data_IF_546223321380
#
_entry.id   IF_546223321380
#
_cell.length_a   1.000
_cell.length_b   1.000
_cell.length_c   1.000
_cell.angle_alpha   90.00
_cell.angle_beta   90.00
_cell.angle_gamma   90.00
#
_symmetry.space_group_name_H-M   'P 1'
#
loop_
_entity.id
_entity.type
_entity.pdbx_description
1 polymer ?
#
# COMPACT_ATOMS: atom_id res chain seq x y z
N UNK A 1 -21.72 16.17 -7.91
CA UNK A 1 -20.90 17.50 -9.23
C UNK A 1 -20.05 18.24 -8.15
N UNK A 2 -18.93 18.77 -9.04
CA UNK A 2 -17.90 19.64 -8.53
C UNK A 2 -17.96 20.66 -9.52
N UNK A 3 -18.47 22.21 -9.41
CA UNK A 3 -18.01 23.15 -10.21
C UNK A 3 -18.97 23.28 -11.85
N UNK A 4 -19.89 22.55 -11.57
CA UNK A 4 -20.63 22.20 -12.63
C UNK A 4 -20.31 20.87 -13.41
N UNK A 5 -19.07 20.19 -13.40
CA UNK A 5 -18.53 18.94 -13.75
C UNK A 5 -18.85 17.76 -13.17
N UNK A 6 -19.02 16.54 -13.90
CA UNK A 6 -19.37 15.47 -13.51
C UNK A 6 -17.76 14.92 -13.41
N UNK A 7 -17.91 14.24 -11.96
CA UNK A 7 -16.61 13.01 -11.91
C UNK A 7 -17.20 11.76 -11.39
N UNK A 8 -15.99 11.26 -11.60
CA UNK A 8 -16.04 9.93 -11.72
C UNK A 8 -14.99 9.04 -11.35
N UNK A 9 -15.04 8.18 -9.96
CA UNK A 9 -13.68 7.61 -9.90
C UNK A 9 -13.65 5.98 -10.71
N UNK A 10 -12.31 5.62 -10.90
CA UNK A 10 -12.37 4.14 -11.60
C UNK A 10 -10.90 3.82 -11.05
N UNK A 11 -10.85 2.55 -10.86
CA UNK A 11 -9.51 1.60 -10.49
C UNK A 11 -8.79 1.44 -11.51
N UNK A 12 -7.96 1.05 -11.66
CA UNK A 12 -7.17 -0.28 -12.47
C UNK A 12 -6.11 -0.98 -11.08
N UNK A 13 -6.18 -2.18 -11.66
CA UNK A 13 -5.24 -2.95 -10.98
C UNK A 13 -4.48 -3.71 -12.14
N UNK A 14 -3.31 -4.22 -11.98
CA UNK A 14 -2.20 -4.63 -12.61
C UNK A 14 -2.20 -6.11 -12.07
N UNK A 15 -1.48 -7.19 -13.16
CA UNK A 15 -1.34 -8.64 -12.60
C UNK A 15 0.13 -8.34 -11.95
N UNK A 16 0.44 -9.45 -11.17
CA UNK A 16 1.37 -9.38 -10.05
C UNK A 16 3.09 -9.56 -11.41
N UNK A 17 4.09 -8.69 -11.01
CA UNK A 17 5.18 -8.70 -11.61
C UNK A 17 6.58 -8.60 -10.93
N UNK A 18 7.24 -8.54 -11.43
CA UNK A 18 8.57 -7.88 -10.28
C UNK A 18 8.75 -6.02 -10.17
N UNK A 19 9.18 -5.85 -9.09
CA UNK A 19 8.58 -4.41 -8.61
C UNK A 19 9.64 -3.38 -9.48
N UNK A 20 10.41 -3.59 -10.43
CA UNK A 20 10.93 -2.65 -11.65
C UNK A 20 9.59 -2.69 -13.15
N UNK A 21 9.48 -4.19 -13.60
CA UNK A 21 8.21 -3.77 -14.35
C UNK A 21 6.87 -3.46 -13.72
N UNK A 22 6.58 -2.98 -12.62
CA UNK A 22 5.55 -2.65 -11.97
C UNK A 22 5.48 -1.51 -11.97
N UNK A 23 6.73 -0.57 -11.40
CA UNK A 23 6.82 0.98 -12.01
C UNK A 23 6.90 0.86 -13.36
N UNK A 24 7.45 0.58 -14.18
CA UNK A 24 7.42 0.49 -15.62
C UNK A 24 5.46 0.60 -16.01
N UNK A 25 5.30 -0.77 -15.83
CA UNK A 25 3.71 -0.44 -16.19
C UNK A 25 2.82 0.31 -15.87
N UNK A 26 2.67 0.50 -14.39
CA UNK A 26 2.18 2.21 -13.75
C UNK A 26 2.58 3.26 -14.48
N UNK A 27 3.99 3.84 -14.78
CA UNK A 27 3.97 4.92 -15.33
C UNK A 27 3.61 5.03 -16.83
N UNK A 28 3.70 3.97 -18.04
CA UNK A 28 3.02 3.80 -18.61
C UNK A 28 1.55 3.80 -19.07
N UNK A 29 0.89 3.27 -18.37
CA UNK A 29 -0.14 3.48 -18.25
C UNK A 29 -1.14 5.06 -18.00
N UNK A 30 -0.22 5.03 -16.65
CA UNK A 30 -0.42 6.71 -16.32
C UNK A 30 -0.28 7.45 -17.65
N UNK A 31 0.63 7.32 -18.37
CA UNK A 31 1.04 8.37 -19.75
C UNK A 31 -0.60 8.06 -20.93
N UNK A 32 -0.63 6.26 -20.88
CA UNK A 32 -1.76 5.96 -21.86
C UNK A 32 -2.95 6.56 -21.33
N UNK A 33 -3.15 6.64 -20.12
CA UNK A 33 -4.78 7.06 -20.03
C UNK A 33 -4.78 8.43 -20.10
N UNK A 34 -4.08 9.30 -19.44
CA UNK A 34 -4.05 10.77 -19.83
C UNK A 34 -3.91 11.06 -21.02
N UNK A 35 -3.75 10.49 -22.06
CA UNK A 35 -3.48 10.60 -23.65
C UNK A 35 -4.98 9.97 -24.06
N UNK A 36 -5.16 9.03 -23.94
CA UNK A 36 -6.68 8.37 -24.55
C UNK A 36 -7.95 9.54 -23.90
N UNK A 37 -7.52 9.65 -22.86
CA UNK A 37 -8.94 10.77 -22.00
C UNK A 37 -8.97 12.27 -23.11
N UNK A 38 -7.44 12.36 -23.87
CA UNK A 38 -7.21 14.03 -23.96
C UNK A 38 -8.14 13.31 -25.40
N UNK A 39 -7.93 12.08 -25.72
CA UNK A 39 -8.33 12.45 -27.01
C UNK A 39 -10.50 12.02 -27.53
N UNK A 40 -10.51 11.48 -26.21
CA UNK A 40 -12.12 11.14 -25.68
C UNK A 40 -12.60 12.47 -25.44
N UNK A 41 -12.21 13.44 -25.16
CA UNK A 41 -12.49 15.08 -24.50
C UNK A 41 -12.59 14.66 -23.25
N UNK A 42 -11.93 13.99 -22.77
CA UNK A 42 -12.54 13.69 -20.93
C UNK A 42 -10.77 14.19 -20.12
N UNK A 43 -11.00 14.70 -19.49
CA UNK A 43 -9.80 15.36 -18.07
C UNK A 43 -9.38 14.16 -16.93
N UNK A 44 -8.71 13.96 -17.24
CA UNK A 44 -8.25 12.68 -16.41
C UNK A 44 -7.26 13.45 -14.99
N UNK A 45 -7.57 12.99 -13.95
CA UNK A 45 -6.37 13.20 -12.75
C UNK A 45 -6.10 12.01 -11.95
N UNK A 46 -4.95 12.13 -11.44
CA UNK A 46 -4.07 11.08 -10.50
C UNK A 46 -4.13 11.82 -8.97
N UNK A 47 -4.60 13.01 -8.81
CA UNK A 47 -4.53 13.86 -7.71
C UNK A 47 -5.00 12.97 -6.70
N UNK A 48 -4.50 12.76 -5.64
CA UNK A 48 -4.50 12.24 -4.45
C UNK A 48 -5.70 12.96 -3.75
N UNK A 49 -6.84 14.12 -3.76
CA UNK A 49 -7.33 14.95 -3.69
C UNK A 49 -8.02 15.96 -4.69
N UNK A 50 -9.29 15.54 -4.87
CA UNK A 50 -9.48 17.00 -5.50
C UNK A 50 -10.26 17.60 -5.03
N UNK A 51 -10.89 17.14 -3.90
CA UNK A 51 -12.12 18.08 -3.20
C UNK A 51 -11.95 17.93 -1.39
N UNK A 52 -11.73 18.65 -0.52
CA UNK A 52 -11.64 18.03 1.11
C UNK A 52 -12.88 18.21 1.29
N UNK A 53 -13.08 16.93 2.15
CA UNK A 53 -14.13 16.12 2.50
C UNK A 53 -14.63 15.66 1.64
N UNK A 54 -14.00 15.07 0.62
CA UNK A 54 -15.08 13.87 -0.66
C UNK A 54 -14.05 12.63 -0.31
N UNK A 55 -14.11 11.98 -1.39
CA UNK A 55 -13.12 10.87 -1.16
C UNK A 55 -11.92 11.32 -1.69
N UNK A 56 -10.72 10.17 -1.54
CA UNK A 56 -9.23 10.86 -2.44
C UNK A 56 -9.28 9.59 -3.41
N UNK A 57 -8.06 9.32 -4.07
CA UNK A 57 -7.82 8.52 -4.78
C UNK A 57 -6.22 7.92 -4.43
N UNK A 58 -6.22 6.69 -3.77
CA UNK A 58 -4.86 6.10 -3.32
C UNK A 58 -4.69 5.09 -4.22
N UNK A 59 -3.01 4.63 -4.24
CA UNK A 59 -2.28 3.70 -4.84
C UNK A 59 -1.74 2.68 -3.79
N UNK A 60 -2.40 1.68 -4.10
CA UNK A 60 -2.34 0.99 -3.06
C UNK A 60 -1.72 -0.55 -3.34
N UNK A 61 -0.28 -0.90 -2.97
CA UNK A 61 0.40 -1.24 -3.38
C UNK A 61 0.50 -3.05 -3.04
N UNK A 62 0.15 -3.57 -4.18
CA UNK A 62 -0.17 -5.29 -3.40
C UNK A 62 1.42 -6.11 -3.63
N UNK A 63 2.78 -6.35 -2.71
CA UNK A 63 3.39 -7.36 -2.44
C UNK A 63 3.13 -8.71 -2.19
N UNK A 64 4.06 -9.64 -2.82
CA UNK A 64 4.38 -10.75 -2.03
C UNK A 64 5.73 -10.96 -1.98
N UNK A 65 6.14 -11.81 -1.07
CA UNK A 65 8.17 -12.40 -0.95
C UNK A 65 7.94 -13.75 -1.92
N UNK A 66 8.96 -13.64 -2.60
CA UNK A 66 9.01 -14.98 -3.48
C UNK A 66 10.61 -15.30 -2.82
N UNK A 67 10.34 -17.01 -3.37
CA UNK A 67 11.22 -17.47 -2.79
C UNK A 67 11.29 -18.57 -3.83
N UNK A 68 12.75 -18.83 -4.94
CA UNK A 68 12.49 -19.95 -5.60
C UNK A 68 11.26 -20.22 -6.65
N UNK A 69 10.67 -19.04 -7.01
CA UNK A 69 9.58 -19.04 -7.64
C UNK A 69 8.67 -19.21 -7.07
N UNK A 70 8.66 -19.37 -5.52
CA UNK A 70 7.46 -19.74 -4.60
C UNK A 70 7.16 -18.64 -3.78
N UNK A 71 5.63 -18.51 -3.61
CA UNK A 71 4.55 -17.55 -2.70
C UNK A 71 5.15 -17.51 -1.09
N UNK A 72 6.04 -16.95 -0.94
CA UNK A 72 6.31 -17.25 0.57
C UNK A 72 5.26 -16.53 1.85
N UNK A 73 4.14 -15.90 1.46
CA UNK A 73 3.21 -15.52 2.22
C UNK A 73 2.14 -16.17 3.00
N UNK A 74 1.81 -17.65 2.94
CA UNK A 74 1.17 -18.68 3.06
C UNK A 74 2.46 -19.80 3.74
N UNK A 75 1.99 -19.83 4.76
CA UNK A 75 2.46 -21.69 5.54
C UNK A 75 1.49 -22.54 6.02
N UNK A 76 1.42 -23.76 5.88
CA UNK A 76 -0.26 -24.41 6.49
C UNK A 76 -1.33 -23.10 6.52
N UNK A 77 -1.68 -22.68 5.41
CA UNK A 77 -3.15 -22.27 5.05
C UNK A 77 -3.22 -21.03 6.13
N UNK A 78 -2.13 -20.24 6.49
CA UNK A 78 -2.33 -19.67 7.64
C UNK A 78 -0.93 -18.48 6.73
N UNK A 79 -0.89 -17.20 7.55
CA UNK A 79 0.01 -15.68 7.02
C UNK A 79 1.69 -16.41 7.96
N UNK A 80 2.22 -16.45 7.13
CA UNK A 80 3.85 -17.17 7.64
C UNK A 80 4.50 -16.33 7.88
N UNK A 81 5.74 -16.74 8.94
CA UNK A 81 6.43 -15.71 9.94
C UNK A 81 7.40 -14.64 8.32
N UNK A 82 7.59 -15.53 7.24
CA UNK A 82 7.80 -14.26 6.16
C UNK A 82 7.12 -13.24 5.98
N UNK A 83 5.83 -13.59 5.85
CA UNK A 83 5.07 -12.16 5.85
C UNK A 83 5.00 -11.52 7.09
N UNK A 84 4.85 -11.81 8.24
CA UNK A 84 4.94 -11.57 9.24
C UNK A 84 5.94 -10.19 9.83
N UNK A 85 7.04 -10.91 9.15
CA UNK A 85 8.41 -9.87 9.09
C UNK A 85 8.36 -9.12 8.46
N UNK A 86 7.84 -9.14 7.24
CA UNK A 86 8.22 -8.02 6.11
C UNK A 86 7.12 -7.23 6.49
N UNK A 87 5.87 -7.43 7.36
CA UNK A 87 5.03 -6.44 7.90
C UNK A 87 5.96 -5.84 8.78
N UNK A 88 6.07 -6.24 9.97
CA UNK A 88 7.20 -5.85 10.81
C UNK A 88 7.32 -4.46 10.76
N UNK A 89 8.52 -4.73 9.28
CA UNK A 89 9.36 -3.98 8.55
C UNK A 89 8.85 -2.61 8.41
N UNK A 90 7.76 -3.04 7.58
CA UNK A 90 6.83 -2.02 6.88
C UNK A 90 6.15 -1.09 8.01
N UNK A 91 5.45 -1.87 8.95
CA UNK A 91 5.28 -0.78 10.18
C UNK A 91 6.46 -0.21 11.16
N UNK A 92 7.39 -0.73 11.20
CA UNK A 92 8.53 0.57 11.89
C UNK A 92 8.70 1.79 10.81
N UNK A 93 9.29 1.02 9.31
CA UNK A 93 9.44 2.46 8.48
C UNK A 93 8.09 2.88 8.12
N UNK A 94 7.15 2.49 8.39
CA UNK A 94 6.00 3.90 8.01
C UNK A 94 5.91 5.05 7.45
N UNK A 95 6.57 5.82 8.60
CA UNK A 95 6.56 7.61 8.51
C UNK A 95 7.24 7.67 7.61
N UNK A 96 8.23 6.91 7.23
CA UNK A 96 9.27 7.14 6.44
C UNK A 96 8.72 6.82 4.88
N UNK A 97 8.13 5.85 4.42
CA UNK A 97 7.52 5.60 3.34
C UNK A 97 7.22 6.45 2.95
N UNK A 98 5.83 7.54 3.57
CA UNK A 98 5.20 8.52 3.43
C UNK A 98 5.96 9.38 2.85
N UNK A 99 7.00 9.71 2.66
CA UNK A 99 8.10 10.45 2.21
C UNK A 99 8.20 10.23 0.63
N UNK A 100 8.23 9.04 -0.01
CA UNK A 100 8.02 8.42 -1.05
C UNK A 100 6.68 7.98 -2.00
N UNK A 101 5.91 7.98 -0.77
CA UNK A 101 4.60 7.79 -1.07
C UNK A 101 3.36 8.66 -1.24
N UNK A 102 3.51 9.43 -0.49
CA UNK A 102 2.81 11.19 0.13
C UNK A 102 3.89 12.38 -0.59
N UNK A 103 3.54 12.81 -2.30
CA UNK A 103 5.36 13.49 -1.76
C UNK A 103 4.38 14.69 -2.32
N UNK A 104 3.00 15.50 -2.22
CA UNK A 104 3.25 16.74 -2.33
C UNK A 104 1.69 16.82 -1.09
N UNK A 105 1.33 18.18 -1.36
CA UNK A 105 0.30 18.67 0.18
C UNK A 105 -0.90 18.04 0.56
N UNK A 106 -1.69 17.92 -1.24
CA UNK A 106 -3.02 17.25 -1.21
C UNK A 106 -2.94 15.75 -0.72
N UNK A 107 -1.46 14.59 -0.99
CA UNK A 107 -1.71 13.62 0.11
C UNK A 107 -2.04 13.64 1.08
N UNK A 108 -1.60 15.03 2.10
CA UNK A 108 -2.34 15.09 3.47
C UNK A 108 -3.54 15.47 3.86
N UNK A 109 -4.02 16.08 2.76
CA UNK A 109 -5.75 16.23 2.64
C UNK A 109 -6.63 14.77 2.33
N UNK A 110 -5.92 13.78 1.92
CA UNK A 110 -6.41 12.53 1.98
C UNK A 110 -6.23 11.64 3.17
N UNK A 111 -4.95 11.56 3.89
CA UNK A 111 -4.25 11.04 4.63
C UNK A 111 -4.81 11.65 6.08
N UNK A 112 -6.31 11.78 6.52
CA UNK A 112 -7.37 12.40 7.52
C UNK A 112 -8.07 11.17 7.91
N UNK A 113 -8.20 11.66 9.63
CA UNK A 113 -9.21 10.51 9.97
C UNK A 113 -10.11 10.56 9.97
N UNK A 114 -11.46 9.35 9.76
CA UNK A 114 -12.63 8.97 9.58
C UNK A 114 -13.13 8.93 7.76
N UNK A 115 -12.11 8.99 7.23
CA UNK A 115 -12.33 9.05 5.54
C UNK A 115 -11.31 7.20 5.55
N UNK A 116 -11.15 7.18 4.05
CA UNK A 116 -10.51 5.93 3.57
C UNK A 116 -9.39 5.67 3.83
N UNK A 117 -8.39 6.42 3.68
CA UNK A 117 -7.20 6.31 4.06
C UNK A 117 -6.72 5.88 5.28
N UNK A 118 -5.95 5.16 5.66
CA UNK A 118 -5.40 4.69 7.11
C UNK A 118 -4.29 5.94 7.14
N UNK A 119 -4.63 6.29 8.84
CA UNK A 119 -3.76 7.52 9.22
C UNK A 119 -3.07 6.36 10.24
N UNK A 120 -2.70 5.63 10.87
CA UNK A 120 -2.78 4.64 12.27
C UNK A 120 -1.24 3.58 11.39
N UNK A 121 -0.51 3.30 11.69
CA UNK A 121 0.62 2.63 11.66
C UNK A 121 0.01 0.91 12.40
N UNK A 122 -0.75 0.19 11.35
CA UNK A 122 -1.47 -1.34 12.40
C UNK A 122 -1.72 -1.95 10.77
N UNK A 123 -2.01 -3.04 10.65
CA UNK A 123 -1.93 -4.12 10.22
C UNK A 123 -2.87 -5.18 10.77
N UNK A 124 -3.50 -6.07 9.62
CA UNK A 124 -4.86 -6.42 9.74
C UNK A 124 -4.83 -7.92 8.52
N UNK A 125 -5.87 -8.32 9.23
CA UNK A 125 -6.45 -9.70 7.79
C UNK A 125 -7.96 -9.16 7.51
N UNK A 126 -7.84 -9.11 6.10
CA UNK A 126 -8.97 -8.44 5.49
C UNK A 126 -10.06 -7.00 6.23
N UNK A 127 -9.23 -6.09 7.20
CA UNK A 127 -9.63 -5.30 7.65
C UNK A 127 -9.35 -3.70 6.53
N UNK A 128 -10.19 -3.07 6.46
CA UNK A 128 -9.70 -1.65 5.64
C UNK A 128 -9.58 -0.65 6.04
N UNK A 129 -9.17 -0.74 7.78
CA UNK A 129 -9.42 0.45 8.43
C UNK A 129 -7.64 0.64 8.87
N UNK A 130 -6.89 -0.61 8.74
CA UNK A 130 -5.51 -0.64 8.87
C UNK A 130 -4.69 0.18 7.83
N UNK A 131 -3.26 0.08 7.90
CA UNK A 131 -2.12 1.03 6.93
C UNK A 131 -2.04 -0.55 6.05
N UNK A 132 -1.84 -1.88 6.52
CA UNK A 132 -1.21 -2.72 5.73
C UNK A 132 -2.19 -3.92 5.67
N UNK A 133 -3.13 -4.03 4.69
CA UNK A 133 -3.99 -4.79 4.77
C UNK A 133 -3.44 -6.28 4.22
N UNK A 134 -3.64 -7.93 4.72
CA UNK A 134 -3.60 -9.08 4.25
C UNK A 134 -5.05 -8.74 3.91
N UNK A 135 -5.18 -8.70 2.56
CA UNK A 135 -6.47 -9.29 1.54
C UNK A 135 -6.94 -10.77 2.03
N UNK A 136 -8.54 -10.81 1.39
CA UNK A 136 -8.88 -11.84 1.18
C UNK A 136 -8.16 -12.78 0.61
N UNK A 137 -7.39 -13.86 0.84
CA UNK A 137 -6.27 -14.64 -0.10
C UNK A 137 -7.28 -15.66 -0.96
N UNK A 138 -7.08 -15.82 -2.12
CA UNK A 138 -7.56 -17.02 -3.10
C UNK A 138 -7.83 -17.98 -2.13
N UNK A 139 -7.95 -18.32 -1.17
CA UNK A 139 -7.80 -19.82 0.07
C UNK A 139 -9.22 -20.35 0.05
N UNK A 140 -9.89 -19.80 -0.91
CA UNK A 140 -11.48 -20.38 -1.25
C UNK A 140 -11.67 -21.91 -1.15
N UNK A 141 -11.72 -22.82 -0.25
CA UNK A 141 -12.48 -24.27 -0.28
C UNK A 141 -13.40 -24.27 -1.37
N UNK A 142 -13.88 -23.36 -2.02
CA UNK A 142 -14.46 -23.69 -3.47
C UNK A 142 -14.04 -22.87 -4.43
N UNK A 143 -14.05 -23.48 -5.59
CA UNK A 143 -14.00 -22.74 -7.20
C UNK A 143 -14.95 -21.80 -7.56
N UNK A 144 -14.69 -20.40 -7.01
CA UNK A 144 -16.05 -19.53 -7.63
C UNK A 144 -16.19 -19.21 -9.35
N UNK A 145 -15.11 -19.20 -9.94
CA UNK A 145 -15.07 -19.43 -11.31
C UNK A 145 -16.03 -20.78 -12.02
N UNK A 146 -15.72 -21.79 -11.17
CA UNK A 146 -16.87 -22.47 -11.75
C UNK A 146 -18.48 -22.72 -11.31
N UNK A 147 -18.61 -22.23 -9.97
CA UNK A 147 -19.65 -21.84 -9.51
C UNK A 147 -20.26 -20.26 -10.33
N UNK A 148 -19.38 -19.83 -10.52
CA UNK A 148 -20.69 -18.73 -11.98
C UNK A 148 -20.48 -18.90 -13.51
N UNK A 149 -19.76 -19.66 -13.75
CA UNK A 149 -19.66 -20.23 -14.99
C UNK A 149 -19.96 -21.78 -15.16
N UNK A 150 -20.96 -22.17 -14.82
CA UNK A 150 -21.33 -23.68 -14.62
C UNK A 150 -20.37 -24.69 -16.09
N UNK A 151 -20.22 -23.88 -17.46
CA UNK A 151 -18.84 -24.37 -18.79
C UNK A 151 -17.25 -24.01 -18.74
N UNK A 152 -17.47 -23.65 -17.48
CA UNK A 152 -15.79 -23.68 -17.06
C UNK A 152 -15.51 -25.01 -16.03
N UNK A 153 -15.20 -26.43 -16.42
CA UNK A 153 -15.40 -27.25 -15.78
C UNK A 153 -14.32 -27.29 -15.35
N UNK A 154 -12.77 -26.80 -15.41
CA UNK A 154 -11.91 -26.88 -14.39
C UNK A 154 -11.08 -25.75 -14.22
N UNK A 155 -11.16 -25.04 -13.89
CA UNK A 155 -9.98 -23.81 -13.14
C UNK A 155 -9.12 -24.57 -12.31
N UNK A 156 -7.90 -24.90 -13.22
CA UNK A 156 -6.86 -25.27 -12.17
C UNK A 156 -6.15 -24.11 -11.67
N UNK A 157 -7.14 -23.68 -11.56
CA UNK A 157 -6.19 -22.42 -10.56
C UNK A 157 -5.52 -22.33 -9.18
N UNK A 158 -4.04 -22.16 -9.34
CA UNK A 158 -3.52 -22.36 -7.98
C UNK A 158 -3.12 -21.01 -7.56
N UNK A 159 -4.54 -21.29 -6.21
CA UNK A 159 -4.81 -19.84 -5.43
C UNK A 159 -3.58 -19.48 -4.23
N UNK A 160 -3.16 -20.51 -4.14
CA UNK A 160 -1.84 -20.63 -3.26
C UNK A 160 -0.98 -19.49 -3.39
N UNK A 161 -0.28 -19.49 -4.83
CA UNK A 161 0.40 -18.00 -5.13
C UNK A 161 0.20 -16.90 -5.28
N UNK A 162 -1.41 -16.97 -4.62
CA UNK A 162 -1.84 -15.16 -5.07
C UNK A 162 -2.06 -14.20 -3.71
N UNK A 163 -1.70 -14.84 -2.54
CA UNK A 163 -1.69 -14.02 -1.58
C UNK A 163 -0.46 -12.71 -1.46
N UNK A 164 -0.94 -11.56 -1.19
CA UNK A 164 -0.66 -10.32 -0.70
C UNK A 164 -0.86 -10.02 -0.14
N UNK A 165 -0.09 -9.05 0.81
CA UNK A 165 0.02 -7.70 1.76
C UNK A 165 0.05 -6.50 0.62
N UNK A 166 -0.90 -5.56 1.30
CA UNK A 166 -1.53 -4.62 0.68
C UNK A 166 -0.96 -3.08 1.72
N UNK A 167 0.07 -2.43 1.07
CA UNK A 167 0.36 -1.06 1.18
C UNK A 167 -0.98 -0.16 1.12
N UNK A 168 -1.59 0.92 2.03
CA UNK A 168 -2.42 1.39 1.26
C UNK A 168 -2.61 3.09 1.50
N UNK A 169 -1.15 3.54 1.94
CA UNK A 169 -1.02 5.01 2.52
C UNK A 169 -0.75 5.73 1.02
N UNK A 170 -0.14 5.38 -0.10
CA UNK A 170 0.44 6.28 -1.09
C UNK A 170 -0.70 6.25 -1.89
N UNK A 171 -0.45 7.18 -2.98
CA UNK A 171 -1.23 7.83 -4.03
C UNK A 171 -0.95 8.04 -5.05
N UNK A 172 -1.00 8.56 -5.84
CA UNK A 172 -0.80 8.75 -7.34
C UNK A 172 0.25 9.94 -7.43
N UNK A 173 0.88 10.76 -6.24
CA UNK A 173 1.47 11.75 -6.58
C UNK A 173 3.11 10.94 -6.47
N UNK A 174 3.16 9.35 -5.91
CA UNK A 174 4.03 9.12 -5.55
C UNK A 174 5.22 9.19 -6.71
N UNK A 175 6.36 9.17 -6.07
CA UNK A 175 7.88 8.34 -6.93
C UNK A 175 7.63 7.18 -7.32
N UNK A 176 7.01 6.31 -7.75
CA UNK A 176 6.90 4.88 -7.75
C UNK A 176 8.10 4.40 -7.56
N UNK A 177 9.64 4.30 -8.53
CA UNK A 177 10.54 3.75 -7.91
C UNK A 177 11.22 3.81 -6.76
N UNK A 178 11.20 4.95 -5.95
CA UNK A 178 11.75 5.21 -4.60
C UNK A 178 10.70 4.75 -4.13
N UNK A 179 9.40 4.78 -4.13
CA UNK A 179 8.14 3.93 -3.20
C UNK A 179 8.48 2.42 -3.48
N UNK A 180 9.04 1.74 -4.26
CA UNK A 180 9.04 0.18 -4.46
C UNK A 180 10.13 0.14 -3.88
N UNK A 181 11.23 0.67 -4.11
CA UNK A 181 12.53 0.54 -3.50
C UNK A 181 12.78 0.79 -1.58
N UNK A 182 12.09 1.79 -1.42
CA UNK A 182 11.41 2.28 -0.24
C UNK A 182 10.77 0.75 0.93
N UNK A 183 9.86 0.16 0.02
CA UNK A 183 9.26 -0.90 0.47
C UNK A 183 9.41 -2.25 0.65
N UNK A 184 10.94 -2.83 -0.51
CA UNK A 184 11.70 -3.52 -0.21
C UNK A 184 12.73 -3.06 0.74
N UNK A 185 12.93 -1.87 1.17
CA UNK A 185 13.90 -1.47 2.15
C UNK A 185 13.09 -2.08 3.73
N UNK A 186 11.72 -1.61 3.27
CA UNK A 186 11.12 -1.78 4.70
C UNK A 186 10.74 -3.09 4.59
N UNK A 187 10.58 -4.34 4.19
CA UNK A 187 10.48 -5.25 4.05
C UNK A 187 11.95 -6.58 4.16
N UNK A 188 12.93 -6.22 3.73
CA UNK A 188 14.49 -6.72 3.75
C UNK A 188 14.27 -6.34 5.56
N UNK A 189 14.16 -4.59 6.13
CA UNK A 189 14.62 -4.49 7.45
C UNK A 189 13.83 -5.31 8.56
N UNK A 190 12.65 -6.09 8.05
CA UNK A 190 11.92 -6.57 9.01
C UNK A 190 12.05 -7.96 9.08
N UNK A 191 13.26 -8.51 8.22
CA UNK A 191 14.00 -9.55 8.28
C UNK A 191 15.60 -9.59 9.04
N UNK A 192 16.08 -8.31 9.10
CA UNK A 192 17.10 -8.35 9.62
C UNK A 192 16.81 -7.78 11.39
N UNK A 193 15.77 -7.29 12.11
CA UNK A 193 15.38 -6.82 13.11
C UNK A 193 14.91 -8.29 14.27
N UNK A 194 15.80 -8.38 15.23
CA UNK A 194 15.01 -9.66 15.90
C UNK A 194 13.92 -9.50 16.29
N UNK A 195 13.38 -8.61 16.63
CA UNK A 195 11.85 -8.37 17.54
C UNK A 195 10.84 -8.59 16.44
N UNK A 196 11.05 -8.48 15.14
CA UNK A 196 9.65 -8.65 14.10
C UNK A 196 8.51 -9.19 14.55
N UNK A 197 8.72 -10.36 14.86
CA UNK A 197 7.38 -11.19 15.32
C UNK A 197 6.78 -10.31 16.15
N UNK A 198 7.64 -10.06 17.68
CA UNK A 198 6.87 -9.30 18.23
C UNK A 198 5.83 -7.75 17.81
N UNK A 199 6.49 -7.11 16.67
CA UNK A 199 6.35 -5.92 16.49
C UNK A 199 5.40 -6.03 15.54
N UNK A 200 4.71 -7.46 14.66
CA UNK A 200 4.21 -7.57 14.24
C UNK A 200 2.74 -7.59 14.58
N UNK A 201 3.11 -8.65 15.89
CA UNK A 201 1.51 -8.99 17.12
C UNK A 201 1.03 -7.78 17.85
N UNK A 202 2.49 -6.49 18.12
CA UNK A 202 1.73 -5.39 18.76
C UNK A 202 1.25 -4.46 17.50
N UNK A 203 1.09 -4.29 16.51
CA UNK A 203 0.72 -3.68 15.64
C UNK A 203 -0.82 -4.43 14.40
N UNK A 204 -0.51 -5.67 15.45
CA UNK A 204 -2.51 -6.77 14.85
C UNK A 204 -3.42 -5.88 14.81
N UNK A 205 -4.35 -6.06 14.12
CA UNK A 205 -5.82 -5.26 14.58
C UNK A 205 -6.65 -5.73 13.34
N UNK A 206 -7.80 -7.17 14.85
CA UNK A 206 -8.33 -7.27 13.80
C UNK A 206 -10.44 -6.84 14.09
N UNK A 207 -9.83 -5.40 14.64
CA UNK A 207 -11.23 -4.52 14.74
C UNK A 207 -11.47 -3.30 13.61
N UNK A 208 -12.29 -3.26 13.04
CA UNK A 208 -12.70 -1.39 12.70
C UNK A 208 -12.25 -0.34 13.80
N UNK A 209 -11.09 0.00 13.77
CA UNK A 209 -10.51 1.16 14.83
C UNK A 209 -11.32 2.22 14.45
N UNK A 210 -12.14 2.91 13.62
CA UNK A 210 -12.83 3.89 13.73
C UNK A 210 -14.14 4.05 14.73
N UNK A 211 -14.45 2.71 15.00
CA UNK A 211 -15.80 2.61 16.00
C UNK A 211 -15.29 2.91 17.49
N UNK A 212 -16.34 4.11 17.80
CA UNK A 212 -15.93 4.17 19.53
C UNK A 212 -15.90 3.53 20.26
N UNK A 213 -16.13 2.12 20.11
CA UNK A 213 -15.97 1.28 21.35
C UNK A 213 -13.76 0.95 21.29
N UNK A 214 -13.47 0.89 19.69
CA UNK A 214 -11.75 0.52 19.66
C UNK A 214 -11.46 1.81 20.22
N UNK A 215 -11.65 3.23 20.30
CA UNK A 215 -11.18 4.47 20.60
C UNK A 215 -9.59 4.15 21.16
N UNK A 216 -9.79 3.13 22.66
CA UNK A 216 -8.40 3.32 23.27
C UNK A 216 -7.00 2.51 22.88
N UNK A 217 -7.86 1.37 21.28
CA UNK A 217 -6.81 0.93 20.78
C UNK A 217 -6.34 1.44 19.70
N UNK A 218 -7.04 2.21 19.32
CA UNK A 218 -6.73 3.79 18.18
C UNK A 218 -5.60 4.61 18.80
N UNK A 219 -5.98 5.20 19.97
CA UNK A 219 -4.95 6.01 20.80
C UNK A 219 -3.32 5.26 21.10
N UNK A 220 -4.03 3.80 21.12
CA UNK A 220 -2.44 3.27 21.37
C UNK A 220 -1.53 3.02 20.43
N UNK A 221 -1.87 3.35 19.29
CA UNK A 221 -0.96 3.52 17.63
C UNK A 221 -0.37 4.44 17.62
N UNK A 222 0.62 4.19 17.10
CA UNK A 222 1.41 5.44 15.93
C UNK A 222 0.99 6.00 14.86
N UNK A 223 0.56 6.89 14.70
CA UNK A 223 0.03 7.71 13.50
C UNK A 223 0.93 8.18 12.80
N UNK A 224 0.84 8.32 11.24
CA UNK A 224 1.45 8.17 9.95
C UNK A 224 1.73 10.26 9.89
N UNK A 225 2.60 10.43 9.58
CA UNK A 225 2.66 12.01 9.14
C UNK A 225 1.88 12.62 8.88
N UNK A 226 1.71 14.01 9.40
CA UNK A 226 0.69 14.85 9.09
C UNK A 226 0.48 15.98 7.65
N UNK A 227 1.85 15.56 7.30
CA UNK A 227 2.73 16.87 6.30
C UNK A 227 3.96 16.42 5.48
N UNK A 228 4.35 17.00 4.49
CA UNK A 228 5.81 16.67 3.64
C UNK A 228 6.59 16.80 4.50
N UNK A 229 6.82 17.93 5.44
CA UNK A 229 7.68 18.14 6.61
C UNK A 229 7.80 17.41 7.25
N UNK A 230 6.74 16.38 7.98
CA UNK A 230 6.89 15.71 9.19
C UNK A 230 7.55 14.39 8.34
N UNK A 231 6.93 13.92 7.25
CA UNK A 231 7.58 12.44 6.14
C UNK A 231 9.03 12.58 6.19
N UNK A 232 9.52 13.85 5.51
CA UNK A 232 10.27 14.32 5.44
C UNK A 232 11.79 14.12 6.44
N UNK A 233 11.22 14.69 7.99
CA UNK A 233 11.84 14.73 9.08
C UNK A 233 11.91 12.80 9.55
N UNK A 234 11.13 12.17 9.29
CA UNK A 234 11.18 10.88 9.42
C UNK A 234 11.95 9.75 8.70
N UNK A 235 11.85 10.51 7.50
CA UNK A 235 12.74 9.74 6.51
C UNK A 235 14.42 9.87 7.16
N UNK A 236 14.93 10.76 7.65
CA UNK A 236 15.89 11.60 7.71
C UNK A 236 16.47 10.89 9.09
N UNK A 237 15.46 11.02 10.09
CA UNK A 237 15.71 9.83 11.28
C UNK A 237 15.80 8.81 11.31
N UNK A 238 15.36 8.02 10.03
CA UNK A 238 15.69 6.37 9.49
C UNK A 238 16.87 6.24 8.58
N UNK A 239 17.51 8.13 8.10
CA UNK A 239 18.18 7.45 6.91
C UNK A 239 19.23 6.15 6.92
N UNK A 240 19.63 6.15 7.96
CA UNK A 240 21.05 4.73 8.65
C UNK A 240 20.17 3.28 7.43
N UNK A 241 18.85 3.23 7.71
CA UNK A 241 18.02 2.20 7.58
C UNK A 241 17.95 2.27 5.78
N UNK A 242 18.10 3.45 5.10
CA UNK A 242 17.40 3.19 3.97
C UNK A 242 19.25 3.30 3.20
N UNK A 243 20.01 4.39 3.22
CA UNK A 243 20.95 4.65 2.82
C UNK A 243 22.43 3.96 2.06
N UNK A 244 22.08 2.25 2.88
CA UNK A 244 23.22 1.20 2.84
C UNK A 244 22.83 0.43 1.56
N UNK A 245 21.10 0.65 1.90
CA UNK A 245 20.47 -0.29 0.05
C UNK A 245 20.54 0.69 -1.22
N UNK A 246 20.29 1.95 -0.91
CA UNK A 246 20.61 2.97 -2.19
C UNK A 246 22.12 3.53 -2.47
N UNK A 247 22.53 2.90 -3.46
CA UNK A 247 23.95 3.57 -4.18
C UNK A 247 23.75 5.27 -4.62
N UNK A 248 22.30 5.66 -4.69
CA UNK A 248 22.38 6.58 -5.32
C UNK A 248 22.07 7.70 -3.24
N UNK A 249 22.95 8.65 -3.53
CA UNK A 249 22.86 9.75 -2.12
C UNK A 249 21.52 10.11 -1.95
N UNK A 250 20.75 10.12 -0.96
CA UNK A 250 19.31 10.33 -0.58
C UNK A 250 19.29 11.95 -0.61
N UNK A 251 19.53 12.45 -1.73
CA UNK A 251 18.98 14.14 -1.57
C UNK A 251 17.89 14.14 -1.53
N UNK A 252 17.49 14.65 -0.81
CA UNK A 252 15.50 14.72 -0.40
C UNK A 252 16.16 16.48 -1.00
N UNK A 253 14.70 16.20 -2.06
CA UNK A 253 14.90 17.60 -2.88
C UNK A 253 14.60 18.67 -1.88
N UNK A 254 15.72 19.64 -1.34
CA UNK A 254 15.64 20.85 -1.03
C UNK A 254 14.15 21.65 -1.62
N UNK A 255 13.28 21.63 -0.82
CA UNK A 255 12.17 22.40 -0.80
C UNK A 255 12.53 24.07 -0.55
N UNK A 256 13.02 24.82 -1.26
CA UNK A 256 13.57 26.17 -1.44
C UNK A 256 12.01 26.78 -1.29
#
# INVERSE_FOLDING_TARGET
MLDGKVYEQNEIEFLPVNAENAADQLMIAKWVIRNLAYQYGYDITFAPKITVGKAGSGLHIHMRMMKDGQNQMLKDGALSDTARKAIAGMMQLAPSITAFGNTNPTSYFRLVPHQEAPTNVCWGDRNRSVLVRVPLGWSAQTDMCALANPLESDSNYDTTQKQTVEMRSPDGSADLYQLLAGLAVACRHGFEIENALAIAEQTYVNVNIHQKENADKLKALAQLPDSCAASADCLQKQRTVFEPVSYTHLTLPTIA
#
